data_IF_628204028573
#
_entry.id   IF_628204028573
#
_cell.length_a   1.000
_cell.length_b   1.000
_cell.length_c   1.000
_cell.angle_alpha   90.00
_cell.angle_beta   90.00
_cell.angle_gamma   90.00
#
_symmetry.space_group_name_H-M   'P 1'
#
loop_
_entity.id
_entity.type
_entity.pdbx_description
1 polymer ?
#
# COMPACT_ATOMS: atom_id res chain seq x y z
N UNK A 1 -11.20 21.19 -6.17
CA UNK A 1 -11.88 20.35 -6.46
C UNK A 1 -11.42 19.04 -7.03
N UNK A 2 -11.03 18.91 -8.41
CA UNK A 2 -10.34 17.94 -8.91
C UNK A 2 -8.94 17.68 -7.74
N UNK A 3 -8.14 18.68 -7.16
CA UNK A 3 -6.96 18.62 -6.33
C UNK A 3 -7.39 17.88 -5.32
N UNK A 4 -8.69 17.91 -4.62
CA UNK A 4 -8.78 17.19 -3.42
C UNK A 4 -8.78 15.81 -3.87
N UNK A 5 -9.80 15.28 -4.69
CA UNK A 5 -9.75 13.74 -5.16
C UNK A 5 -8.48 13.11 -5.44
N UNK A 6 -7.80 13.90 -6.47
CA UNK A 6 -6.63 13.46 -6.86
C UNK A 6 -5.38 13.35 -5.55
N UNK A 7 -5.60 14.57 -4.76
CA UNK A 7 -4.59 14.29 -3.06
C UNK A 7 -5.00 13.20 -2.07
N UNK A 8 -5.99 12.88 -2.05
CA UNK A 8 -6.51 11.85 -1.50
C UNK A 8 -6.39 10.74 -1.89
N UNK A 9 -6.32 9.94 -3.47
CA UNK A 9 -5.73 8.93 -4.06
C UNK A 9 -4.14 8.83 -3.98
N UNK A 10 -4.00 10.26 -4.65
CA UNK A 10 -2.22 10.02 -4.05
C UNK A 10 -1.99 9.21 -2.97
N UNK A 11 -2.73 9.32 -1.85
CA UNK A 11 -2.05 8.58 -0.79
C UNK A 11 -1.36 7.50 -0.51
N UNK A 12 -1.99 6.68 -1.79
CA UNK A 12 -1.58 5.49 -2.10
C UNK A 12 -0.50 5.13 -2.28
N UNK A 13 -0.03 6.03 -2.84
CA UNK A 13 1.65 5.68 -2.99
C UNK A 13 2.59 5.67 -1.64
N UNK A 14 2.05 6.40 -0.79
CA UNK A 14 2.76 6.49 0.60
C UNK A 14 2.54 5.07 1.36
N UNK A 15 0.81 4.87 1.03
CA UNK A 15 0.71 3.58 1.91
C UNK A 15 1.36 2.38 1.89
N UNK A 16 2.01 1.93 0.30
CA UNK A 16 2.48 1.30 -0.48
C UNK A 16 4.21 1.17 -0.58
N UNK A 17 4.88 2.38 0.01
CA UNK A 17 6.09 2.55 0.50
C UNK A 17 5.94 2.20 2.06
N UNK A 18 4.91 2.69 2.58
CA UNK A 18 5.15 2.16 4.15
C UNK A 18 4.45 0.16 4.32
N UNK A 19 3.69 0.08 3.56
CA UNK A 19 3.45 -1.55 3.47
C UNK A 19 5.24 -2.63 3.19
N UNK A 20 5.51 -1.50 2.58
CA UNK A 20 6.66 -2.57 1.50
C UNK A 20 7.78 -2.52 2.66
N UNK A 21 7.78 -1.05 3.30
CA UNK A 21 8.98 -0.95 4.67
C UNK A 21 8.43 -2.10 5.69
N UNK A 22 7.29 -2.13 5.94
CA UNK A 22 6.79 -2.56 7.25
C UNK A 22 6.68 -4.58 6.78
N UNK A 23 6.62 -4.54 5.63
CA UNK A 23 7.30 -6.33 5.12
C UNK A 23 8.45 -6.58 5.06
N UNK A 24 9.43 -5.74 4.82
CA UNK A 24 11.17 -6.23 4.98
C UNK A 24 11.38 -5.65 6.53
N UNK A 25 10.69 -4.80 7.51
CA UNK A 25 11.39 -5.10 8.64
C UNK A 25 10.87 -6.55 9.13
N UNK A 26 9.13 -6.91 8.72
CA UNK A 26 8.87 -8.23 9.76
C UNK A 26 9.89 -9.42 8.61
N UNK A 27 10.50 -9.45 7.36
CA UNK A 27 11.10 -10.33 7.44
C UNK A 27 12.22 -10.68 7.70
N UNK A 28 13.00 -9.40 7.83
CA UNK A 28 14.27 -9.01 8.70
C UNK A 28 13.94 -9.90 10.19
N UNK A 29 13.06 -9.04 10.73
CA UNK A 29 12.64 -10.19 12.21
C UNK A 29 12.53 -11.74 12.08
N UNK A 30 11.91 -12.04 11.01
CA UNK A 30 11.74 -13.35 11.09
C UNK A 30 13.19 -14.06 10.78
N UNK A 31 14.28 -13.30 9.90
CA UNK A 31 15.43 -13.82 9.81
C UNK A 31 16.37 -13.74 11.07
N UNK A 32 16.02 -13.10 12.00
CA UNK A 32 16.74 -13.21 13.28
C UNK A 32 16.35 -14.37 14.38
N UNK A 33 15.14 -14.30 14.06
CA UNK A 33 14.50 -15.33 14.66
C UNK A 33 14.76 -16.77 14.57
N UNK A 34 14.86 -17.42 12.95
CA UNK A 34 15.73 -18.14 12.65
C UNK A 34 16.91 -18.62 12.42
N UNK A 35 17.55 -17.65 12.11
CA UNK A 35 19.08 -17.80 11.93
C UNK A 35 19.83 -16.78 12.77
N UNK A 36 19.33 -15.82 13.11
CA UNK A 36 20.16 -14.48 14.11
C UNK A 36 20.02 -15.17 15.10
N UNK A 37 18.94 -16.13 15.67
CA UNK A 37 19.42 -16.23 17.27
C UNK A 37 20.30 -17.31 17.73
N UNK A 38 21.42 -17.67 16.32
CA UNK A 38 22.44 -18.47 17.06
C UNK A 38 23.48 -17.47 17.00
N UNK A 39 23.36 -16.55 16.17
CA UNK A 39 24.50 -15.73 16.38
C UNK A 39 24.79 -14.60 17.95
N UNK A 40 23.18 -14.56 17.90
CA UNK A 40 22.92 -13.82 19.31
C UNK A 40 23.17 -14.82 20.70
N UNK A 41 22.82 -16.09 20.34
CA UNK A 41 23.58 -16.92 21.21
C UNK A 41 25.16 -16.56 21.97
N UNK A 42 26.08 -16.84 20.57
CA UNK A 42 27.54 -16.44 21.09
C UNK A 42 27.89 -15.18 21.58
N UNK A 43 26.71 -13.97 20.82
CA UNK A 43 27.61 -12.50 21.24
C UNK A 43 27.09 -12.60 23.00
N UNK A 44 26.14 -13.43 23.35
CA UNK A 44 25.21 -12.94 24.53
C UNK A 44 25.54 -14.25 25.52
N UNK A 45 26.88 -14.99 25.70
CA UNK A 45 27.55 -16.15 26.20
C UNK A 45 27.54 -15.28 27.54
N UNK A 46 28.05 -14.10 27.61
CA UNK A 46 28.67 -13.76 29.28
C UNK A 46 27.33 -13.22 29.70
N UNK A 47 25.59 -13.14 29.08
CA UNK A 47 24.57 -12.47 29.45
C UNK A 47 23.94 -13.47 30.25
N UNK A 48 23.96 -15.08 29.72
CA UNK A 48 23.01 -15.49 30.16
C UNK A 48 21.62 -15.99 29.35
N UNK A 49 21.01 -16.73 29.10
CA UNK A 49 19.80 -17.52 28.73
C UNK A 49 18.84 -16.28 28.62
N UNK A 50 18.60 -15.58 30.27
CA UNK A 50 17.63 -14.44 30.49
C UNK A 50 17.96 -13.46 29.05
N UNK A 51 18.84 -13.03 29.09
CA UNK A 51 19.14 -12.03 27.60
C UNK A 51 18.39 -12.83 26.52
N UNK A 52 18.36 -13.74 26.26
CA UNK A 52 18.35 -14.80 24.70
C UNK A 52 16.86 -14.48 24.88
N UNK A 53 16.10 -15.17 26.09
CA UNK A 53 14.27 -14.86 26.09
C UNK A 53 14.22 -13.80 26.05
N UNK A 54 14.52 -12.75 26.55
CA UNK A 54 14.26 -11.18 26.68
C UNK A 54 14.04 -10.79 25.33
N UNK A 55 15.24 -11.29 24.36
CA UNK A 55 15.24 -10.45 22.98
C UNK A 55 14.53 -11.11 21.87
N UNK A 56 14.38 -12.73 22.04
CA UNK A 56 13.20 -13.54 21.64
C UNK A 56 12.04 -13.14 21.43
N UNK A 57 11.39 -11.86 22.72
CA UNK A 57 10.24 -11.99 23.51
C UNK A 57 10.00 -10.32 22.92
N UNK A 58 11.11 -9.81 22.68
CA UNK A 58 10.80 -8.66 22.04
C UNK A 58 10.86 -8.58 20.65
N UNK A 59 11.12 -9.56 19.90
CA UNK A 59 11.30 -9.80 18.23
C UNK A 59 9.80 -10.05 18.03
N UNK A 60 8.89 -11.25 18.55
CA UNK A 60 7.78 -11.34 19.31
C UNK A 60 6.60 -10.40 19.21
N UNK A 61 7.05 -9.81 19.78
CA UNK A 61 6.15 -8.36 20.57
C UNK A 61 6.54 -7.29 19.35
N UNK A 62 7.30 -6.69 18.44
CA UNK A 62 7.70 -5.98 17.80
C UNK A 62 6.90 -6.63 16.24
N UNK A 63 7.11 -7.71 16.29
CA UNK A 63 6.18 -8.63 15.00
C UNK A 63 4.84 -8.28 15.22
N UNK A 64 4.10 -8.16 16.13
CA UNK A 64 2.79 -8.68 16.02
C UNK A 64 2.77 -7.29 15.77
N UNK A 65 3.28 -6.30 16.34
CA UNK A 65 3.23 -4.78 16.34
C UNK A 65 2.84 -4.19 14.97
N UNK A 66 4.20 -4.47 13.97
CA UNK A 66 4.34 -4.80 12.62
C UNK A 66 3.26 -5.11 12.09
N UNK A 67 2.72 -6.56 12.42
CA UNK A 67 1.85 -6.68 11.57
C UNK A 67 0.21 -6.27 11.49
N UNK A 68 0.50 -5.58 13.30
CA UNK A 68 -1.07 -4.71 13.25
C UNK A 68 -1.23 -3.68 12.60
N UNK A 69 -0.06 -3.08 12.36
CA UNK A 69 0.42 -1.61 11.11
C UNK A 69 0.14 -1.99 9.61
N UNK A 70 0.91 -3.70 9.39
CA UNK A 70 0.39 -3.79 8.37
C UNK A 70 -1.09 -3.82 7.72
N UNK A 71 -2.05 -4.87 8.71
CA UNK A 71 -3.39 -4.47 8.71
C UNK A 71 -4.16 -3.41 8.03
N UNK A 72 -3.78 -2.52 9.39
CA UNK A 72 -4.19 -0.91 8.84
C UNK A 72 -4.18 -0.05 7.85
N UNK A 73 -2.62 -0.25 7.46
CA UNK A 73 -2.49 -0.15 6.03
C UNK A 73 -3.26 -0.65 4.90
N UNK A 74 -3.19 -2.04 4.90
CA UNK A 74 -3.95 -2.63 3.85
C UNK A 74 -5.31 -2.30 3.79
N UNK A 75 -6.35 -2.22 5.32
CA UNK A 75 -7.24 -2.09 5.28
C UNK A 75 -7.94 -0.42 4.49
N UNK A 76 -6.70 0.20 4.84
CA UNK A 76 -6.47 1.75 4.24
C UNK A 76 -6.88 1.69 2.56
N UNK A 77 -6.01 1.08 2.00
CA UNK A 77 -5.88 0.96 0.48
C UNK A 77 -7.29 0.45 0.09
N UNK A 78 -7.79 -0.54 0.37
CA UNK A 78 -9.06 -1.11 0.27
C UNK A 78 -10.37 -0.06 0.15
N UNK A 79 -9.61 0.28 1.34
CA UNK A 79 -11.19 1.68 1.69
C UNK A 79 -11.20 2.58 0.25
N UNK A 80 -10.00 2.79 -0.09
CA UNK A 80 -9.60 3.90 -1.16
C UNK A 80 -10.09 3.25 -2.44
N UNK A 81 -9.70 1.90 -2.31
CA UNK A 81 -9.98 0.99 -3.60
C UNK A 81 -11.71 0.70 -4.01
N UNK A 82 -12.48 0.65 -2.98
CA UNK A 82 -13.85 0.61 -2.89
C UNK A 82 -14.50 1.68 -2.84
N UNK A 83 -13.75 2.91 -3.17
CA UNK A 83 -14.42 4.58 -3.16
C UNK A 83 -13.86 4.51 -4.78
N UNK A 84 -13.25 3.91 -5.42
CA UNK A 84 -13.04 4.11 -6.90
C UNK A 84 -14.55 3.21 -7.43
N UNK A 85 -14.46 2.19 -7.20
CA UNK A 85 -15.30 0.97 -7.51
C UNK A 85 -17.08 1.80 -7.28
N UNK A 86 -17.22 3.05 -6.38
CA UNK A 86 -18.37 4.23 -6.16
C UNK A 86 -18.79 4.37 -7.46
N UNK A 87 -17.83 4.69 -8.47
CA UNK A 87 -18.04 5.72 -9.66
C UNK A 87 -19.37 4.60 -10.28
N UNK A 88 -20.33 5.82 -10.55
CA UNK A 88 -21.60 4.90 -10.93
C UNK A 88 -22.18 5.78 -11.86
N UNK A 89 -22.01 7.03 -12.17
CA UNK A 89 -22.74 8.27 -12.34
C UNK A 89 -23.07 8.45 -14.12
N UNK A 90 -22.12 7.42 -15.13
CA UNK A 90 -22.18 7.90 -16.52
C UNK A 90 -21.89 6.83 -17.19
N UNK A 91 -22.55 6.58 -18.16
CA UNK A 91 -21.86 5.60 -19.17
C UNK A 91 -20.23 4.66 -19.06
N UNK A 92 -19.64 6.28 -18.71
CA UNK A 92 -17.95 5.47 -18.75
C UNK A 92 -18.09 5.28 -17.74
N UNK A 93 -18.33 4.75 -16.25
CA UNK A 93 -17.93 4.85 -14.93
C UNK A 93 -16.61 3.34 -15.21
N UNK A 94 -17.06 2.55 -15.80
CA UNK A 94 -16.17 1.54 -15.69
C UNK A 94 -14.74 1.32 -16.25
N UNK A 95 -14.57 2.51 -17.26
CA UNK A 95 -13.51 3.10 -17.81
C UNK A 95 -12.85 3.95 -16.74
N UNK A 96 -13.66 4.76 -15.72
CA UNK A 96 -13.37 6.16 -15.20
C UNK A 96 -12.44 4.80 -13.87
N UNK A 97 -12.78 4.06 -13.33
CA UNK A 97 -12.62 2.80 -12.48
C UNK A 97 -11.46 2.25 -12.49
N UNK A 98 -10.99 1.46 -13.76
CA UNK A 98 -10.22 1.28 -14.64
C UNK A 98 -9.14 1.82 -14.67
N UNK A 99 -9.10 3.19 -15.22
CA UNK A 99 -8.19 4.44 -15.13
C UNK A 99 -7.89 4.59 -13.93
N UNK A 100 -8.61 5.20 -12.84
CA UNK A 100 -8.22 5.08 -11.58
C UNK A 100 -7.54 4.46 -10.84
N UNK A 101 -8.21 3.14 -10.75
CA UNK A 101 -7.49 1.84 -10.01
C UNK A 101 -6.31 1.85 -10.85
N UNK A 102 -6.02 1.86 -12.06
CA UNK A 102 -4.32 1.25 -12.76
C UNK A 102 -3.60 2.75 -11.92
N UNK A 103 -4.21 3.51 -12.15
CA UNK A 103 -3.36 4.73 -12.20
C UNK A 103 -2.83 5.12 -10.74
N UNK A 104 -3.55 4.75 -9.10
CA UNK A 104 -3.22 5.20 -8.35
C UNK A 104 -3.27 4.11 -7.31
N UNK A 105 -4.08 2.56 -7.56
CA UNK A 105 -3.87 1.15 -6.85
C UNK A 105 -3.00 0.58 -7.31
N UNK A 106 -2.53 0.36 -8.79
CA UNK A 106 -1.38 -0.17 -9.52
C UNK A 106 -0.47 0.55 -9.82
N UNK A 107 -0.27 2.25 -9.48
CA UNK A 107 0.82 3.02 -9.49
C UNK A 107 1.40 2.77 -11.30
N UNK A 108 0.36 2.56 -11.95
CA UNK A 108 1.06 2.29 -13.54
C UNK A 108 1.55 3.94 -13.97
N UNK A 109 2.20 3.68 -14.36
CA UNK A 109 3.02 5.23 -15.46
C UNK A 109 1.83 5.51 -16.74
N UNK A 110 2.10 6.64 -17.16
CA UNK A 110 1.05 6.68 -18.56
C UNK A 110 1.18 6.08 -19.19
N UNK A 111 2.14 5.72 -19.66
CA UNK A 111 2.51 5.23 -21.06
C UNK A 111 2.28 3.68 -21.00
N UNK A 112 2.47 2.76 -19.79
CA UNK A 112 1.97 2.21 -19.90
C UNK A 112 0.27 1.83 -19.66
N UNK A 113 -0.44 2.57 -19.44
CA UNK A 113 -1.76 2.96 -19.23
C UNK A 113 -2.22 2.87 -20.44
N UNK A 114 -1.47 3.87 -21.13
CA UNK A 114 -2.50 4.10 -22.67
C UNK A 114 -1.96 2.80 -24.08
N UNK A 115 -1.00 2.09 -23.52
CA UNK A 115 -0.67 1.00 -24.52
C UNK A 115 -1.46 0.00 -23.74
N UNK A 116 -1.99 -0.16 -22.24
CA UNK A 116 -2.87 -1.07 -22.10
C UNK A 116 -3.98 -0.91 -22.04
N UNK A 117 -4.62 0.12 -22.50
CA UNK A 117 -6.37 0.82 -22.66
C UNK A 117 -6.75 0.97 -23.83
N UNK A 118 -5.79 1.26 -24.55
CA UNK A 118 -5.66 1.52 -26.03
C UNK A 118 -6.30 2.87 -26.19
N UNK A 119 -6.17 3.84 -25.27
CA UNK A 119 -5.79 5.08 -25.41
C UNK A 119 -4.77 5.93 -25.48
N UNK A 120 -4.54 7.14 -26.29
CA UNK A 120 -3.39 8.14 -26.46
C UNK A 120 -2.97 8.71 -24.99
N UNK A 121 -2.11 8.69 -24.91
CA UNK A 121 -1.85 9.85 -23.49
C UNK A 121 -2.81 11.11 -23.60
N UNK A 122 -2.93 11.72 -24.47
CA UNK A 122 -3.83 13.25 -24.44
C UNK A 122 -5.44 12.97 -23.54
N UNK A 123 -6.01 11.44 -24.84
CA UNK A 123 -7.03 10.82 -24.15
C UNK A 123 -7.21 10.22 -22.62
N UNK A 124 -6.32 10.04 -22.56
CA UNK A 124 -6.00 9.32 -21.19
C UNK A 124 -6.29 10.62 -19.74
N UNK A 125 -5.39 11.63 -19.83
CA UNK A 125 -5.22 12.85 -19.50
C UNK A 125 -6.74 13.67 -19.13
N UNK A 126 -7.31 13.64 -20.74
CA UNK A 126 -8.83 14.04 -20.46
C UNK A 126 -10.04 13.09 -19.97
N UNK A 127 -9.75 11.90 -19.73
CA UNK A 127 -10.58 11.10 -18.84
C UNK A 127 -10.28 10.49 -17.60
N UNK A 128 -8.91 11.27 -17.67
CA UNK A 128 -8.11 11.43 -15.86
C UNK A 128 -9.14 12.37 -15.39
N UNK A 129 -8.77 13.86 -15.96
CA UNK A 129 -10.09 14.60 -15.07
C UNK A 129 -11.54 14.46 -15.36
N UNK A 130 -11.97 13.69 -16.03
CA UNK A 130 -13.46 13.50 -15.67
C UNK A 130 -13.82 12.48 -14.78
N UNK A 131 -12.68 11.19 -14.57
CA UNK A 131 -12.89 10.22 -13.46
C UNK A 131 -12.62 11.06 -12.31
N UNK A 132 -12.01 11.67 -11.83
CA UNK A 132 -11.39 12.23 -10.65
C UNK A 132 -13.08 13.03 -10.31
N UNK A 133 -13.43 14.06 -11.22
CA UNK A 133 -15.10 14.52 -11.29
C UNK A 133 -15.94 13.47 -10.56
N UNK A 134 -16.19 12.27 -11.18
CA UNK A 134 -17.18 10.98 -10.90
C UNK A 134 -16.86 10.88 -9.68
N UNK A 135 -15.18 10.53 -9.44
CA UNK A 135 -15.05 10.23 -8.51
C UNK A 135 -15.55 11.15 -6.75
N UNK A 136 -15.05 12.20 -7.24
CA UNK A 136 -15.79 13.94 -6.28
C UNK A 136 -17.22 13.31 -6.10
N UNK A 137 -18.41 13.70 -7.24
CA UNK A 137 -19.39 13.32 -6.65
C UNK A 137 -19.57 12.11 -5.85
N UNK A 138 -19.62 10.79 -6.87
CA UNK A 138 -19.64 9.57 -6.18
C UNK A 138 -19.16 9.26 -4.60
N UNK A 139 -18.27 10.10 -4.44
CA UNK A 139 -17.88 10.23 -2.65
C UNK A 139 -18.25 11.58 -1.98
N UNK A 140 -18.89 11.82 -2.23
CA UNK A 140 -18.96 13.52 -1.60
C UNK A 140 -20.14 13.18 -0.48
#
# INVERSE_FOLDING_TARGET
METDAKEYLKQVYKIDLNIKALEMEIEELNALAEGGAINYEERVQTSGRASTESIMCTIVDNKSKLYDMLINKLRLKVEISDKIYKIADSKYSEIYQSLLFNRYILCMEWDKMAEEMGYSKRRLFELHGNALESFRKCNS
#
